data_IF_700736409335
#
_entry.id   IF_700736409335
#
_cell.length_a   1.000
_cell.length_b   1.000
_cell.length_c   1.000
_cell.angle_alpha   90.00
_cell.angle_beta   90.00
_cell.angle_gamma   90.00
#
_symmetry.space_group_name_H-M   'P 1'
#
loop_
_entity.id
_entity.type
_entity.pdbx_description
1 polymer ?
#
# COMPACT_ATOMS: atom_id res chain seq x y z
N UNK A 1 7.98 -3.92 11.53
CA UNK A 1 7.47 -4.26 10.39
C UNK A 1 8.26 -4.88 8.95
N UNK A 2 7.55 -6.26 8.79
CA UNK A 2 8.56 -6.93 7.40
C UNK A 2 7.83 -6.73 5.88
N UNK A 3 8.77 -5.85 5.11
CA UNK A 3 8.22 -5.51 4.32
C UNK A 3 8.86 -6.21 2.95
N UNK A 4 8.20 -6.80 1.95
CA UNK A 4 8.82 -6.93 0.81
C UNK A 4 8.83 -6.09 -0.16
N UNK A 5 9.97 -5.99 -1.00
CA UNK A 5 9.65 -4.96 -2.28
C UNK A 5 10.30 -5.39 -3.72
N UNK A 6 8.71 -6.08 -4.17
CA UNK A 6 9.13 -7.10 -5.72
C UNK A 6 9.64 -6.05 -6.77
N UNK A 7 10.50 -5.99 -7.52
CA UNK A 7 10.64 -4.98 -8.86
C UNK A 7 10.57 -6.29 -10.01
N UNK A 8 9.35 -5.96 -10.64
CA UNK A 8 9.06 -6.58 -11.88
C UNK A 8 8.55 -5.47 -13.31
N UNK A 9 9.31 -4.50 -13.09
CA UNK A 9 9.25 -3.22 -14.14
C UNK A 9 10.24 -4.03 -15.26
N UNK A 10 9.93 -3.17 -16.20
CA UNK A 10 10.71 -3.26 -17.49
C UNK A 10 12.35 -3.75 -17.59
N UNK A 11 12.18 -1.62 -16.79
CA UNK A 11 13.59 -1.56 -16.90
C UNK A 11 14.29 -1.13 -15.43
N UNK A 12 13.71 -2.18 -14.76
CA UNK A 12 14.40 -1.72 -13.19
C UNK A 12 13.53 -0.60 -12.36
N UNK A 13 13.64 -0.60 -11.06
CA UNK A 13 13.41 1.00 -9.98
C UNK A 13 14.69 0.95 -9.28
N UNK A 14 15.24 2.45 -9.72
CA UNK A 14 16.55 3.22 -8.88
C UNK A 14 16.25 2.27 -7.42
N UNK A 15 17.21 2.04 -6.70
CA UNK A 15 17.47 1.77 -5.31
C UNK A 15 16.88 2.53 -4.26
N UNK A 16 17.43 4.19 -5.00
CA UNK A 16 16.87 5.35 -3.79
C UNK A 16 15.15 5.28 -4.01
N UNK A 17 14.71 4.98 -5.18
CA UNK A 17 12.90 4.67 -4.97
C UNK A 17 12.40 3.58 -4.09
N UNK A 18 13.12 2.69 -4.25
CA UNK A 18 12.98 1.22 -3.57
C UNK A 18 13.02 1.57 -2.02
N UNK A 19 14.31 2.21 -1.79
CA UNK A 19 14.24 2.29 -0.59
C UNK A 19 13.71 3.15 0.30
N UNK A 20 13.39 4.73 -0.51
CA UNK A 20 12.48 5.40 -0.12
C UNK A 20 11.00 4.64 0.05
N UNK A 21 10.23 3.91 -0.77
CA UNK A 21 9.10 3.20 -0.21
C UNK A 21 9.20 2.21 1.78
N UNK A 22 10.11 1.72 1.44
CA UNK A 22 11.04 1.18 2.55
C UNK A 22 10.59 1.91 3.86
N UNK A 23 11.34 2.98 3.57
CA UNK A 23 11.35 4.05 4.46
C UNK A 23 10.20 4.83 4.85
N UNK A 24 9.17 4.78 3.96
CA UNK A 24 8.15 6.14 4.19
C UNK A 24 7.11 5.16 4.60
N UNK A 25 6.96 3.57 4.51
CA UNK A 25 6.11 2.68 4.52
C UNK A 25 6.60 2.29 5.89
N UNK A 26 7.42 2.13 6.82
CA UNK A 26 7.92 1.77 7.81
C UNK A 26 7.62 3.00 8.74
N UNK A 27 7.80 4.48 8.62
CA UNK A 27 7.32 5.62 8.75
C UNK A 27 5.59 5.40 8.86
N UNK A 28 5.00 5.21 8.21
CA UNK A 28 3.73 5.21 8.16
C UNK A 28 2.88 3.81 8.77
N UNK A 29 3.61 2.70 9.05
CA UNK A 29 3.55 1.63 10.20
C UNK A 29 3.18 2.51 11.77
N UNK A 30 4.62 3.16 11.90
CA UNK A 30 4.94 3.74 13.12
C UNK A 30 4.38 4.37 13.53
N UNK A 31 3.52 5.61 12.72
CA UNK A 31 2.73 6.78 12.67
C UNK A 31 0.85 6.07 13.01
N UNK A 32 0.92 5.13 12.75
CA UNK A 32 -0.49 4.26 12.96
C UNK A 32 -0.19 3.21 14.16
N UNK A 33 0.83 3.31 14.57
CA UNK A 33 1.08 2.16 15.87
C UNK A 33 1.05 0.90 15.38
N UNK A 34 0.90 0.00 14.09
CA UNK A 34 1.72 -0.87 13.79
C UNK A 34 2.02 -1.78 14.24
N UNK A 35 1.69 -3.04 14.59
CA UNK A 35 2.45 -3.94 15.47
C UNK A 35 3.87 -4.63 14.71
N UNK A 36 4.77 -4.60 15.61
CA UNK A 36 6.38 -4.78 15.14
C UNK A 36 6.35 -6.36 14.09
N UNK A 37 4.86 -7.13 14.08
CA UNK A 37 5.42 -8.52 13.29
C UNK A 37 4.21 -8.50 12.29
N UNK A 38 3.98 -7.31 11.68
CA UNK A 38 3.18 -7.01 10.61
C UNK A 38 4.03 -7.02 9.64
N UNK A 39 3.04 -8.08 8.38
CA UNK A 39 3.82 -8.20 7.35
C UNK A 39 3.18 -7.76 5.90
N UNK A 40 3.58 -7.22 5.55
CA UNK A 40 2.88 -6.77 3.71
C UNK A 40 3.77 -6.80 2.61
N UNK A 41 3.18 -6.94 1.21
CA UNK A 41 4.19 -6.63 0.23
C UNK A 41 4.00 -5.67 -0.53
N UNK A 42 5.01 -5.17 -1.10
CA UNK A 42 4.81 -4.13 -2.42
C UNK A 42 5.70 -4.40 -3.74
N UNK A 43 4.83 -4.62 -5.01
CA UNK A 43 5.28 -5.17 -6.14
C UNK A 43 5.11 -3.74 -6.91
N UNK A 44 6.25 -3.50 -7.95
CA UNK A 44 6.12 -2.28 -8.64
C UNK A 44 6.16 -2.71 -10.20
N UNK A 45 5.66 -2.32 -11.13
CA UNK A 45 5.33 -3.14 -12.41
C UNK A 45 5.17 -2.16 -13.37
N UNK A 46 5.01 -2.67 -14.87
CA UNK A 46 4.33 -1.43 -15.56
C UNK A 46 2.67 -1.71 -15.85
N UNK A 47 2.31 -0.52 -16.49
CA UNK A 47 1.15 -0.76 -17.10
C UNK A 47 0.22 -2.09 -17.56
N UNK A 48 1.29 -2.63 -18.53
CA UNK A 48 0.94 -3.48 -19.11
C UNK A 48 0.12 -4.82 -17.99
N UNK A 49 1.05 -5.39 -16.65
CA UNK A 49 0.88 -5.97 -15.89
C UNK A 49 -0.35 -5.93 -14.73
N UNK A 50 -0.35 -4.67 -14.88
CA UNK A 50 -1.26 -3.69 -14.15
C UNK A 50 -2.64 -3.74 -14.11
N UNK A 51 -2.83 -3.70 -15.66
CA UNK A 51 -3.89 -3.91 -16.65
C UNK A 51 -4.65 -5.42 -16.25
N UNK A 52 -3.44 -6.46 -16.45
CA UNK A 52 -4.23 -8.06 -16.31
C UNK A 52 -4.44 -7.73 -14.96
N UNK A 53 -4.08 -8.00 -13.96
CA UNK A 53 -4.37 -7.66 -12.71
C UNK A 53 -5.79 -7.38 -12.60
N UNK A 54 -6.26 -6.15 -13.21
CA UNK A 54 -7.11 -5.57 -12.95
C UNK A 54 -8.34 -6.13 -13.33
N UNK A 55 -7.95 -6.48 -14.71
CA UNK A 55 -9.01 -6.99 -15.56
C UNK A 55 -9.42 -8.48 -14.91
N UNK A 56 -8.45 -8.90 -14.04
CA UNK A 56 -8.47 -10.40 -13.49
C UNK A 56 -9.24 -10.22 -12.50
N UNK A 57 -8.97 -9.76 -11.45
CA UNK A 57 -9.55 -9.95 -10.30
C UNK A 57 -10.22 -8.63 -9.30
N UNK A 58 -10.79 -7.49 -10.28
CA UNK A 58 -11.43 -6.47 -10.36
C UNK A 58 -12.17 -6.12 -11.40
N UNK A 59 -12.35 -7.23 -12.38
CA UNK A 59 -13.26 -7.24 -13.64
C UNK A 59 -12.98 -5.25 -14.19
N UNK A 60 -11.90 -5.12 -14.16
CA UNK A 60 -12.08 -3.47 -14.89
C UNK A 60 -10.71 -3.70 -16.15
N UNK A 61 -11.12 -3.68 -17.20
CA UNK A 61 -10.27 -4.01 -18.26
C UNK A 61 -9.29 -2.30 -18.35
N UNK A 62 -8.57 -2.30 -17.90
CA UNK A 62 -8.20 -1.03 -18.03
C UNK A 62 -6.75 -1.24 -16.76
N UNK A 63 -5.40 -0.35 -17.05
CA UNK A 63 -4.12 0.17 -16.10
C UNK A 63 -4.93 1.02 -15.12
N UNK A 64 -4.40 0.78 -14.25
CA UNK A 64 -4.93 1.38 -12.96
C UNK A 64 -3.31 1.87 -12.01
N UNK A 65 -3.39 3.11 -11.26
CA UNK A 65 -2.21 3.30 -10.60
C UNK A 65 -1.53 2.74 -9.23
N UNK A 66 -2.54 2.38 -8.48
CA UNK A 66 -2.40 0.98 -7.49
C UNK A 66 -3.36 0.42 -7.02
N UNK A 67 -3.09 -1.13 -6.89
CA UNK A 67 -3.94 -1.83 -6.43
C UNK A 67 -3.34 -2.36 -4.98
N UNK A 68 -4.39 -2.31 -3.81
CA UNK A 68 -4.48 -2.90 -2.76
C UNK A 68 -5.05 -4.25 -2.59
N UNK A 69 -4.73 -5.64 -2.24
CA UNK A 69 -5.26 -6.39 -1.78
C UNK A 69 -5.09 -6.59 -0.31
N UNK A 70 -6.27 -6.63 0.48
CA UNK A 70 -6.24 -6.49 1.61
C UNK A 70 -6.92 -7.93 2.45
N UNK A 71 -5.65 -8.82 3.61
CA UNK A 71 -5.95 -9.89 3.52
C UNK A 71 -7.76 -10.46 4.31
N UNK A 72 -7.59 -9.12 5.11
CA UNK A 72 -8.33 -9.41 5.84
C UNK A 72 -9.97 -9.20 5.09
N UNK A 73 -10.35 -8.74 4.00
CA UNK A 73 -11.36 -8.70 3.03
C UNK A 73 -11.63 -9.67 3.24
N UNK A 74 -11.28 -10.50 3.35
CA UNK A 74 -11.53 -12.23 2.96
C UNK A 74 -12.48 -11.91 3.79
N UNK A 75 -13.47 -11.85 4.12
CA UNK A 75 -14.28 -12.22 4.53
C UNK A 75 -14.34 -13.40 5.00
N UNK A 76 -14.57 -14.34 5.30
CA UNK A 76 -14.99 -15.86 5.25
C UNK A 76 -14.78 -16.10 6.39
N UNK A 77 -16.15 -15.77 6.62
CA UNK A 77 -17.27 -16.10 7.68
C UNK A 77 -16.68 -17.83 8.05
N UNK A 78 -15.52 -18.32 6.99
CA UNK A 78 -15.67 -19.38 8.31
C UNK A 78 -14.43 -19.87 8.92
N UNK A 79 -13.95 -18.68 9.51
CA UNK A 79 -13.50 -18.83 10.18
C UNK A 79 -13.66 -18.90 11.65
N UNK A 80 -14.70 -19.86 11.79
CA UNK A 80 -14.71 -20.13 12.95
C UNK A 80 -13.72 -21.15 13.79
N UNK A 81 -12.53 -20.43 13.61
CA UNK A 81 -12.03 -21.52 14.60
C UNK A 81 -11.03 -20.59 15.60
N UNK A 82 -12.01 -20.42 16.55
CA UNK A 82 -12.09 -19.64 17.64
C UNK A 82 -10.31 -20.39 18.12
N UNK A 83 -9.51 -19.75 17.65
CA UNK A 83 -8.35 -20.08 18.17
C UNK A 83 -8.30 -19.02 19.08
N UNK A 84 -8.20 -19.40 20.51
CA UNK A 84 -7.79 -18.66 21.63
C UNK A 84 -6.22 -18.22 21.93
N UNK A 85 -6.04 -17.73 21.26
CA UNK A 85 -4.44 -17.22 21.26
C UNK A 85 -3.90 -16.07 22.30
N UNK A 86 -3.35 -15.87 23.28
CA UNK A 86 -2.82 -15.51 24.11
C UNK A 86 -2.65 -13.85 23.57
N UNK A 87 -1.97 -13.07 24.49
CA UNK A 87 -1.46 -11.58 23.80
C UNK A 87 -0.03 -12.12 23.25
N UNK A 88 0.55 -13.26 23.74
CA UNK A 88 1.92 -13.19 23.63
C UNK A 88 2.09 -14.41 22.39
N UNK A 89 1.46 -15.17 22.56
CA UNK A 89 1.37 -16.32 21.14
C UNK A 89 1.15 -14.91 19.72
N UNK A 90 0.11 -14.42 20.12
CA UNK A 90 -0.47 -12.93 19.17
C UNK A 90 0.73 -12.76 18.54
N UNK A 91 1.70 -12.33 19.32
CA UNK A 91 2.65 -11.32 18.92
C UNK A 91 3.70 -11.90 18.20
N UNK A 92 3.86 -13.15 18.34
CA UNK A 92 4.79 -14.07 18.29
C UNK A 92 4.35 -14.41 16.46
N UNK A 93 3.10 -14.77 16.21
CA UNK A 93 2.23 -14.69 14.73
C UNK A 93 2.96 -13.43 14.10
N UNK A 94 3.59 -13.77 12.77
CA UNK A 94 3.74 -12.52 12.18
C UNK A 94 1.94 -12.18 11.12
N UNK A 95 1.50 -10.95 10.70
CA UNK A 95 0.18 -10.64 10.46
C UNK A 95 0.02 -10.17 9.57
N UNK A 96 0.13 -11.23 8.22
CA UNK A 96 0.02 -10.41 6.86
C UNK A 96 -0.76 -9.46 6.77
N UNK A 97 -0.94 -8.25 6.41
CA UNK A 97 -1.98 -7.52 6.16
C UNK A 97 -2.51 -7.60 4.40
N UNK A 98 -1.42 -7.56 3.58
CA UNK A 98 -1.86 -8.04 1.88
C UNK A 98 -0.90 -7.13 1.57
N UNK A 99 -1.11 -7.32 0.36
CA UNK A 99 -0.36 -6.72 -1.00
C UNK A 99 -0.49 -5.30 -1.54
N UNK A 100 0.33 -4.87 -2.07
CA UNK A 100 -0.16 -3.29 -3.26
C UNK A 100 1.18 -3.52 -4.14
N UNK A 101 0.17 -3.31 -5.36
CA UNK A 101 0.59 -3.51 -6.17
C UNK A 101 0.59 -1.77 -7.43
N UNK A 102 1.88 -1.55 -7.84
CA UNK A 102 1.87 -0.04 -7.97
C UNK A 102 2.14 -0.21 -9.49
N UNK A 103 1.54 0.47 -10.43
CA UNK A 103 2.13 0.94 -11.95
C UNK A 103 2.89 2.15 -11.68
N UNK A 104 4.86 2.06 -12.20
CA UNK A 104 5.47 2.79 -12.37
C UNK A 104 5.28 4.08 -13.45
N UNK A 105 4.41 3.28 -14.15
CA UNK A 105 4.11 3.70 -15.62
C UNK A 105 3.21 4.98 -14.85
N UNK A 106 2.29 4.88 -14.41
CA UNK A 106 1.35 5.48 -14.09
C UNK A 106 1.86 6.48 -12.90
N UNK A 107 2.59 6.36 -12.44
CA UNK A 107 3.36 7.52 -10.95
C UNK A 107 3.92 8.79 -12.03
N UNK A 108 5.14 7.96 -12.96
CA UNK A 108 5.40 8.93 -13.76
C UNK A 108 4.16 9.91 -14.59
N UNK A 109 3.62 9.53 -15.47
CA UNK A 109 2.68 9.76 -15.71
C UNK A 109 1.65 11.01 -14.82
N UNK A 110 1.59 10.66 -13.77
CA UNK A 110 0.62 11.40 -12.92
C UNK A 110 1.42 12.49 -12.39
N UNK A 111 2.60 11.93 -12.11
CA UNK A 111 3.48 12.94 -11.15
C UNK A 111 4.00 14.12 -12.63
N UNK A 112 4.33 13.54 -13.70
CA UNK A 112 3.89 14.93 -15.22
C UNK A 112 2.68 15.75 -15.18
N UNK A 113 1.81 15.21 -14.94
CA UNK A 113 0.92 15.79 -15.18
C UNK A 113 -0.10 16.50 -13.73
N UNK A 114 0.48 16.63 -12.59
CA UNK A 114 0.23 17.24 -11.84
C UNK A 114 1.30 18.18 -11.06
N UNK A 115 2.32 17.79 -11.60
CA UNK A 115 3.57 19.08 -11.54
C UNK A 115 4.06 18.48 -10.23
N UNK A 116 3.92 17.05 -9.65
CA UNK A 116 4.81 16.89 -8.49
C UNK A 116 6.25 15.86 -8.80
N UNK A 117 6.98 15.91 -7.83
CA UNK A 117 7.95 15.06 -8.51
C UNK A 117 7.98 13.94 -7.90
N UNK A 118 8.64 12.96 -8.86
CA UNK A 118 8.61 11.09 -9.01
C UNK A 118 8.38 10.78 -7.39
N UNK A 119 8.71 11.01 -6.90
CA UNK A 119 9.05 10.85 -5.57
C UNK A 119 7.58 11.11 -4.49
N UNK A 120 7.30 12.21 -5.09
CA UNK A 120 6.28 12.77 -4.24
C UNK A 120 4.45 11.78 -4.95
N UNK A 121 4.82 11.66 -5.80
CA UNK A 121 3.56 10.86 -6.59
C UNK A 121 3.68 9.04 -6.22
N UNK A 122 4.74 8.72 -6.19
CA UNK A 122 5.28 7.47 -5.78
C UNK A 122 4.83 7.25 -3.99
N UNK A 123 5.30 8.12 -3.08
CA UNK A 123 4.88 8.06 -1.50
C UNK A 123 3.35 8.12 -1.89
N UNK A 124 2.29 9.29 -2.14
CA UNK A 124 1.58 9.69 -2.08
C UNK A 124 0.65 8.35 -2.55
N UNK A 125 0.77 7.00 -3.70
CA UNK A 125 0.51 5.61 -3.99
C UNK A 125 0.40 4.89 -2.65
N UNK A 126 2.14 5.00 -2.38
CA UNK A 126 1.97 3.25 -1.76
C UNK A 126 1.80 3.55 -0.52
N UNK A 127 1.85 4.64 -0.07
CA UNK A 127 0.78 5.21 1.38
C UNK A 127 -0.64 5.22 1.04
N UNK A 128 -1.32 5.68 0.21
CA UNK A 128 -2.71 5.25 -0.17
C UNK A 128 -3.30 3.96 0.06
N UNK A 129 -2.30 3.04 -0.73
CA UNK A 129 -2.79 1.49 -0.62
C UNK A 129 -2.28 0.73 0.89
N UNK A 130 -1.61 1.29 1.47
CA UNK A 130 -1.38 0.88 2.88
C UNK A 130 -2.12 0.86 3.64
N UNK A 131 -2.90 2.70 3.42
CA UNK A 131 -3.76 3.09 4.29
C UNK A 131 -4.88 2.07 3.96
N UNK A 132 -5.01 1.40 2.76
CA UNK A 132 -6.48 0.69 2.76
C UNK A 132 -6.38 -0.58 3.01
N UNK A 133 -4.92 -1.18 3.01
CA UNK A 133 -4.58 -2.49 4.05
C UNK A 133 -4.88 -2.40 5.32
N UNK A 134 -5.41 -1.25 5.77
CA UNK A 134 -5.38 -1.23 7.23
C UNK A 134 -6.86 -0.99 7.52
N UNK A 135 -7.44 -0.97 6.67
CA UNK A 135 -8.54 -0.76 6.82
C UNK A 135 -9.67 1.09 6.17
N UNK A 136 -8.54 1.66 6.11
CA UNK A 136 -9.10 2.58 5.74
C UNK A 136 -9.89 3.40 4.66
N UNK A 137 -10.78 3.63 4.19
CA UNK A 137 -11.38 3.92 2.60
C UNK A 137 -12.44 5.15 2.96
N UNK A 138 -12.42 4.97 1.30
CA UNK A 138 -12.88 6.80 0.97
C UNK A 138 -14.16 6.68 0.51
N UNK A 139 -14.75 5.45 0.80
CA UNK A 139 -16.30 5.44 0.05
C UNK A 139 -17.08 6.36 0.69
N UNK A 140 -16.91 6.58 1.75
CA UNK A 140 -18.01 7.39 2.61
C UNK A 140 -17.62 9.21 2.80
N UNK A 141 -18.09 10.15 2.76
CA UNK A 141 -17.43 11.36 2.65
C UNK A 141 -16.37 11.80 4.26
N UNK A 142 -17.12 10.78 5.17
CA UNK A 142 -16.46 11.09 6.57
C UNK A 142 -15.33 10.43 6.78
N UNK A 143 -14.96 8.94 5.87
CA UNK A 143 -14.21 8.29 6.00
C UNK A 143 -13.42 8.56 5.16
N UNK A 144 -13.40 9.09 4.23
CA UNK A 144 -12.60 9.98 3.17
C UNK A 144 -11.69 10.92 3.51
N UNK A 145 -12.30 11.97 4.24
CA UNK A 145 -11.61 12.97 5.23
C UNK A 145 -10.86 12.60 6.36
N UNK A 146 -10.96 11.62 6.82
CA UNK A 146 -10.29 10.95 7.88
C UNK A 146 -9.01 10.03 6.74
N UNK A 147 -9.23 9.47 5.98
CA UNK A 147 -8.04 9.08 5.20
C UNK A 147 -6.96 9.45 4.37
N UNK A 148 -7.48 10.56 4.20
CA UNK A 148 -7.07 11.52 3.07
C UNK A 148 -6.25 12.76 4.47
N UNK A 149 -6.31 12.96 5.31
CA UNK A 149 -6.03 13.69 6.16
C UNK A 149 -4.71 13.18 6.48
N UNK A 150 -5.37 12.10 7.23
CA UNK A 150 -4.29 10.79 7.90
C UNK A 150 -2.78 10.67 7.28
N UNK A 151 -3.17 10.34 5.22
CA UNK A 151 -2.03 10.28 4.32
C UNK A 151 -1.77 11.75 3.88
N UNK A 152 -2.09 12.75 4.49
CA UNK A 152 -1.33 14.11 4.08
C UNK A 152 -0.38 14.46 5.16
N UNK A 153 -0.86 14.50 6.80
CA UNK A 153 -0.25 14.11 7.80
C UNK A 153 0.93 13.17 8.03
N UNK A 154 1.03 12.21 7.56
CA UNK A 154 2.37 10.79 7.56
C UNK A 154 3.15 11.31 6.77
N UNK A 155 3.10 12.02 5.06
CA UNK A 155 3.53 12.35 4.16
C UNK A 155 4.49 14.13 4.50
N UNK A 156 3.48 14.70 5.23
CA UNK A 156 3.97 16.19 5.50
C UNK A 156 5.35 15.33 6.69
N UNK A 157 5.12 14.69 7.28
CA UNK A 157 5.75 14.46 8.66
C UNK A 157 7.08 13.68 8.17
N UNK A 158 7.02 12.66 6.42
CA UNK A 158 8.15 12.15 6.58
C UNK A 158 8.74 13.28 5.92
N UNK A 159 8.19 13.91 5.04
CA UNK A 159 9.04 15.31 4.37
C UNK A 159 8.93 15.53 2.69
N UNK A 160 7.42 14.45 2.65
CA UNK A 160 7.09 14.44 1.10
C UNK A 160 6.28 15.60 0.94
N UNK A 161 6.40 16.89 0.65
CA UNK A 161 5.37 18.04 1.01
C UNK A 161 4.91 17.68 -0.40
N UNK A 162 3.65 18.46 -1.06
CA UNK A 162 2.88 18.89 -1.96
C UNK A 162 4.01 20.23 -1.89
#
# INVERSE_FOLDING_TARGET
MDLEIFDKTANGVPDKHVTMIREVLEFAGKYIKLAENTEMSVTLMNNEDIHQINKEYRGVDRATDVISFAIEDDDDEDEEFPLVMDEEMAAEIPENIGDIFVSMDKVEEQAEYLGHSYERELGFLVVHGFLHLNGYDHMKPEDEKVMFKLQADILDAYGLKR
#
